data_IF_465010815528
#
_entry.id   IF_465010815528
#
_cell.length_a   1.000
_cell.length_b   1.000
_cell.length_c   1.000
_cell.angle_alpha   90.00
_cell.angle_beta   90.00
_cell.angle_gamma   90.00
#
_symmetry.space_group_name_H-M   'P 1'
#
loop_
_entity.id
_entity.type
_entity.pdbx_description
1 polymer ?
#
# COMPACT_ATOMS: atom_id res chain seq x y z
N UNK A 1 -11.77 -35.81 28.36
CA UNK A 1 -10.66 -36.04 28.17
C UNK A 1 -11.01 -35.74 26.69
N UNK A 2 -10.13 -35.09 25.21
CA UNK A 2 -10.43 -35.75 23.68
C UNK A 2 -10.48 -36.68 23.55
N UNK A 3 -11.48 -37.55 22.59
CA UNK A 3 -11.24 -38.63 22.32
C UNK A 3 -9.66 -39.03 21.63
N UNK A 4 -9.23 -37.80 20.55
CA UNK A 4 -7.99 -37.80 20.33
C UNK A 4 -7.01 -38.17 20.87
N UNK A 5 -6.99 -37.79 22.50
CA UNK A 5 -5.80 -37.75 23.45
C UNK A 5 -5.90 -39.27 23.85
N UNK A 6 -7.15 -39.75 23.76
CA UNK A 6 -7.11 -41.58 24.35
C UNK A 6 -6.48 -42.18 23.30
N UNK A 7 -6.58 -42.10 22.06
CA UNK A 7 -6.61 -42.39 20.38
C UNK A 7 -4.61 -42.71 21.12
N UNK A 8 -4.31 -41.62 20.98
CA UNK A 8 -2.55 -41.32 20.41
C UNK A 8 -2.35 -42.01 22.02
N UNK A 9 -2.82 -42.32 22.94
CA UNK A 9 -1.99 -43.00 24.01
C UNK A 9 -2.39 -44.03 24.31
N UNK A 10 -3.40 -44.84 23.72
CA UNK A 10 -3.48 -46.28 23.93
C UNK A 10 -2.22 -46.71 22.55
N UNK A 11 -1.91 -45.84 21.91
CA UNK A 11 -1.11 -46.15 20.64
C UNK A 11 0.68 -45.96 20.38
N UNK A 12 0.57 -45.23 21.74
CA UNK A 12 1.79 -44.52 21.77
C UNK A 12 2.73 -45.05 21.96
N UNK A 13 2.96 -46.60 22.40
CA UNK A 13 4.07 -47.76 21.58
C UNK A 13 4.35 -47.55 20.30
N UNK A 14 3.50 -47.63 19.35
CA UNK A 14 3.49 -47.54 18.10
C UNK A 14 3.99 -46.47 17.34
N UNK A 15 3.52 -45.27 18.30
CA UNK A 15 4.18 -43.92 17.31
C UNK A 15 5.88 -43.36 17.81
N UNK A 16 6.03 -44.15 18.73
CA UNK A 16 7.47 -43.51 19.83
C UNK A 16 8.63 -45.03 19.32
N UNK A 17 8.15 -44.93 18.08
CA UNK A 17 9.20 -46.33 17.84
C UNK A 17 10.50 -45.95 16.33
N UNK A 18 10.18 -45.26 15.92
CA UNK A 18 11.49 -44.85 15.31
C UNK A 18 11.69 -43.27 15.73
N UNK A 19 13.08 -43.13 15.69
CA UNK A 19 13.67 -41.83 15.74
C UNK A 19 14.51 -41.54 14.18
N UNK A 20 13.85 -40.16 13.29
CA UNK A 20 15.02 -39.93 12.25
C UNK A 20 16.39 -40.71 12.30
N UNK A 21 17.36 -41.14 11.18
CA UNK A 21 18.43 -41.74 11.04
C UNK A 21 19.28 -40.17 11.21
N UNK A 22 19.83 -40.06 12.32
CA UNK A 22 21.56 -38.92 12.30
C UNK A 22 21.70 -38.46 11.29
N UNK A 23 21.63 -36.59 11.07
CA UNK A 23 21.34 -36.08 9.86
C UNK A 23 19.83 -35.72 9.18
N UNK A 24 19.15 -36.21 9.44
CA UNK A 24 17.87 -36.21 8.86
C UNK A 24 17.16 -34.96 8.58
N UNK A 25 17.68 -33.90 10.17
CA UNK A 25 16.82 -32.73 10.03
C UNK A 25 18.16 -31.49 8.31
N UNK A 26 19.11 -32.22 7.90
CA UNK A 26 20.56 -31.52 7.65
C UNK A 26 20.13 -31.81 5.77
N UNK A 27 19.59 -33.38 5.63
CA UNK A 27 19.09 -33.85 4.54
C UNK A 27 17.68 -33.38 4.28
N UNK A 28 16.89 -33.19 5.09
CA UNK A 28 15.27 -32.52 5.26
C UNK A 28 15.68 -30.73 4.62
N UNK A 29 16.05 -30.44 5.21
CA UNK A 29 16.54 -28.85 4.47
C UNK A 29 17.22 -28.67 3.49
N UNK A 30 18.32 -29.56 3.18
CA UNK A 30 19.14 -29.56 1.61
C UNK A 30 17.52 -29.91 0.44
N UNK A 31 16.69 -31.06 0.62
CA UNK A 31 15.71 -31.05 -0.26
C UNK A 31 14.42 -30.31 -0.35
N UNK A 32 14.17 -29.44 0.78
CA UNK A 32 13.25 -28.44 0.62
C UNK A 32 14.09 -27.24 0.06
N UNK A 33 15.37 -27.07 0.01
CA UNK A 33 15.74 -25.85 -0.58
C UNK A 33 16.17 -26.47 -2.16
N UNK A 34 16.78 -27.72 -2.43
CA UNK A 34 16.67 -28.19 -3.56
C UNK A 34 15.46 -28.08 -4.19
N UNK A 35 14.00 -28.26 -3.92
CA UNK A 35 12.44 -28.24 -4.22
C UNK A 35 12.47 -26.88 -4.62
N UNK A 36 12.95 -25.64 -3.74
CA UNK A 36 12.74 -24.83 -4.35
C UNK A 36 13.51 -23.82 -5.68
N UNK A 37 14.76 -24.51 -5.59
CA UNK A 37 15.49 -23.67 -6.76
C UNK A 37 15.19 -24.61 -8.12
N UNK A 38 14.43 -25.81 -8.37
CA UNK A 38 14.14 -26.55 -9.09
C UNK A 38 12.77 -25.43 -9.99
N UNK A 39 12.09 -24.63 -9.49
CA UNK A 39 11.03 -24.21 -10.04
C UNK A 39 11.47 -22.81 -11.02
N UNK A 40 12.68 -22.84 -11.46
CA UNK A 40 13.31 -21.44 -11.81
C UNK A 40 14.65 -22.09 -12.66
N UNK A 41 14.23 -22.81 -13.90
CA UNK A 41 14.72 -22.77 -14.87
C UNK A 41 14.58 -22.00 -15.64
N UNK A 42 16.24 -21.16 -15.51
CA UNK A 42 16.91 -19.98 -15.99
C UNK A 42 17.75 -19.11 -15.16
N UNK A 43 18.62 -19.15 -15.16
CA UNK A 43 20.08 -18.62 -14.37
C UNK A 43 19.97 -16.73 -15.36
N UNK A 44 20.09 -15.84 -14.84
CA UNK A 44 21.38 -16.10 -14.58
C UNK A 44 21.27 -14.18 -13.23
N UNK A 45 21.81 -14.31 -12.01
CA UNK A 45 22.67 -12.99 -11.44
C UNK A 45 21.77 -12.86 -10.00
N UNK A 46 22.39 -12.70 -8.99
CA UNK A 46 21.81 -12.26 -7.56
C UNK A 46 22.25 -10.72 -8.02
N UNK A 47 20.55 -9.88 -7.46
CA UNK A 47 20.95 -8.78 -6.96
C UNK A 47 19.79 -8.72 -5.96
N UNK A 48 19.80 -8.47 -4.41
CA UNK A 48 19.04 -8.32 -3.99
C UNK A 48 17.82 -7.28 -3.63
N UNK A 49 17.49 -7.62 -4.45
CA UNK A 49 15.98 -6.52 -4.43
C UNK A 49 15.12 -7.47 -3.70
N UNK A 50 14.46 -6.63 -1.84
CA UNK A 50 13.82 -7.17 -1.40
C UNK A 50 12.25 -7.17 -2.15
N UNK A 51 11.28 -7.43 -2.33
CA UNK A 51 10.24 -7.65 -2.89
C UNK A 51 9.07 -6.57 -2.19
N UNK A 52 10.11 -5.21 -2.20
CA UNK A 52 8.86 -4.50 -1.49
C UNK A 52 8.01 -3.90 -2.85
N UNK A 53 7.78 -3.99 -3.90
CA UNK A 53 6.90 -3.54 -4.82
C UNK A 53 5.86 -4.15 -4.92
N UNK A 54 5.62 -5.18 -4.68
CA UNK A 54 4.52 -6.10 -4.91
C UNK A 54 3.05 -5.55 -4.44
N UNK A 55 2.96 -4.39 -3.57
CA UNK A 55 2.04 -4.00 -3.35
C UNK A 55 1.16 -2.92 -4.46
N UNK A 56 2.40 -2.16 -4.91
CA UNK A 56 2.00 -1.07 -6.23
C UNK A 56 1.70 -2.13 -7.44
N UNK A 57 1.97 -3.27 -7.64
CA UNK A 57 1.37 -3.98 -9.13
C UNK A 57 -0.25 -4.50 -9.07
N UNK A 58 -0.49 -4.40 -7.60
CA UNK A 58 -2.08 -4.85 -6.64
C UNK A 58 -2.76 -3.91 -6.83
N UNK A 59 -2.40 -2.31 -6.81
CA UNK A 59 -2.75 -1.14 -6.62
C UNK A 59 -3.19 -0.88 -8.42
N UNK A 60 -2.15 -1.02 -8.83
CA UNK A 60 -1.96 -0.36 -10.41
C UNK A 60 -2.84 -1.96 -11.07
N UNK A 61 -3.25 -2.90 -11.07
CA UNK A 61 -4.00 -3.66 -11.08
C UNK A 61 -5.98 -3.87 -10.85
N UNK A 62 -5.67 -2.84 -9.74
CA UNK A 62 -6.90 -2.45 -8.90
C UNK A 62 -7.10 -1.29 -9.97
N UNK A 63 -6.62 -0.69 -10.26
CA UNK A 63 -7.17 0.90 -11.62
C UNK A 63 -6.93 0.10 -12.63
N UNK A 64 -6.51 -0.78 -12.92
CA UNK A 64 -6.75 -0.92 -14.05
C UNK A 64 -8.20 -1.35 -14.69
N UNK A 65 -8.36 -2.51 -13.29
CA UNK A 65 -9.86 -3.16 -13.56
C UNK A 65 -11.02 -2.42 -13.79
N UNK A 66 -11.02 -0.80 -12.54
CA UNK A 66 -11.86 0.11 -12.73
C UNK A 66 -11.62 0.70 -13.99
N UNK A 67 -10.67 0.96 -14.35
CA UNK A 67 -10.35 1.98 -15.98
C UNK A 67 -11.31 1.09 -16.96
N UNK A 68 -10.74 -0.45 -17.16
CA UNK A 68 -11.85 -1.62 -18.00
C UNK A 68 -13.49 -1.59 -17.96
N UNK A 69 -14.09 -1.07 -16.58
CA UNK A 69 -15.54 -1.25 -16.35
C UNK A 69 -16.34 0.01 -17.18
N UNK A 70 -15.30 1.09 -17.97
CA UNK A 70 -16.33 1.82 -18.73
C UNK A 70 -16.59 3.07 -18.21
N UNK A 71 -16.42 3.59 -16.91
CA UNK A 71 -17.20 4.87 -15.88
C UNK A 71 -15.83 5.63 -15.99
N UNK A 72 -16.17 6.02 -17.33
CA UNK A 72 -15.28 7.67 -17.43
C UNK A 72 -16.58 8.50 -17.82
N UNK A 73 -16.75 9.16 -17.20
CA UNK A 73 -17.43 10.33 -17.34
C UNK A 73 -16.83 11.13 -17.66
N UNK A 74 -16.67 12.06 -18.87
CA UNK A 74 -15.65 13.10 -19.04
C UNK A 74 -16.18 14.58 -18.10
N UNK A 75 -17.13 14.55 -17.75
CA UNK A 75 -17.97 15.53 -16.38
C UNK A 75 -17.04 15.76 -15.32
N UNK A 76 -16.55 16.48 -15.39
CA UNK A 76 -16.12 17.00 -13.49
C UNK A 76 -16.44 18.34 -13.12
N UNK A 77 -15.50 18.97 -11.79
CA UNK A 77 -15.92 20.13 -11.79
C UNK A 77 -15.33 21.28 -12.64
N UNK A 78 -14.34 21.48 -13.61
CA UNK A 78 -14.37 22.61 -14.86
C UNK A 78 -14.75 22.37 -15.88
N UNK A 79 -16.60 21.36 -15.90
CA UNK A 79 -17.08 21.14 -16.91
C UNK A 79 -18.47 22.32 -16.30
N UNK A 80 -18.26 22.73 -14.64
CA UNK A 80 -19.24 23.16 -14.03
C UNK A 80 -19.82 24.88 -14.16
N UNK A 81 -18.06 25.65 -14.42
CA UNK A 81 -18.22 26.54 -14.50
C UNK A 81 -16.89 27.37 -14.96
N UNK A 82 -16.10 28.33 -15.17
CA UNK A 82 -14.90 28.97 -15.24
C UNK A 82 -13.93 28.84 -13.66
N UNK A 83 -14.52 29.44 -12.82
CA UNK A 83 -14.15 29.53 -11.59
C UNK A 83 -14.03 27.39 -10.46
N UNK A 84 -14.84 26.80 -11.21
CA UNK A 84 -14.35 25.55 -11.01
C UNK A 84 -13.24 24.91 -11.56
N UNK A 85 -13.48 25.18 -12.94
CA UNK A 85 -12.25 24.51 -13.46
C UNK A 85 -10.74 25.27 -12.50
N UNK A 86 -10.77 26.23 -12.47
CA UNK A 86 -9.82 26.78 -12.01
C UNK A 86 -9.38 26.34 -10.46
N UNK A 87 -10.40 25.77 -9.72
CA UNK A 87 -10.66 25.27 -8.55
C UNK A 87 -10.07 23.51 -8.45
N UNK A 88 -10.76 23.12 -9.42
CA UNK A 88 -9.60 21.75 -9.96
C UNK A 88 -8.36 21.93 -10.69
N UNK A 89 -8.06 22.60 -11.21
CA UNK A 89 -6.45 23.01 -11.65
C UNK A 89 -5.62 23.65 -10.35
N UNK A 90 -6.21 24.24 -9.37
CA UNK A 90 -5.45 24.33 -8.27
C UNK A 90 -5.08 23.28 -7.31
N UNK A 91 -6.27 22.39 -6.95
CA UNK A 91 -6.26 21.09 -5.98
C UNK A 91 -5.62 20.09 -6.31
N UNK A 92 -5.49 19.95 -7.77
CA UNK A 92 -4.95 19.22 -8.60
C UNK A 92 -3.14 18.92 -8.61
N UNK A 93 -3.32 20.45 -8.64
CA UNK A 93 -1.47 20.72 -8.73
C UNK A 93 -0.68 20.71 -7.41
N UNK A 94 -1.45 20.73 -6.18
CA UNK A 94 -1.23 20.90 -5.49
C UNK A 94 -1.26 19.19 -4.78
N UNK A 95 -2.02 18.30 -4.84
CA UNK A 95 -2.02 17.25 -4.82
C UNK A 95 -0.67 16.66 -5.59
N UNK A 96 -0.66 16.75 -6.61
CA UNK A 96 0.50 16.16 -7.62
C UNK A 96 1.65 16.71 -7.40
N UNK A 97 2.02 17.85 -6.40
CA UNK A 97 3.20 18.53 -5.69
C UNK A 97 3.47 17.73 -4.48
N UNK A 98 2.48 17.34 -3.89
CA UNK A 98 2.88 17.06 -3.05
C UNK A 98 2.98 15.69 -2.70
N UNK A 99 2.40 14.65 -3.48
CA UNK A 99 2.46 13.21 -3.98
C UNK A 99 3.74 13.19 -4.45
N UNK A 100 4.57 14.20 -5.47
CA UNK A 100 6.17 14.26 -5.93
C UNK A 100 6.57 14.01 -4.99
N UNK A 101 6.59 14.88 -3.80
CA UNK A 101 7.69 15.22 -2.97
C UNK A 101 7.59 13.81 -1.41
N UNK A 102 6.35 13.00 -1.61
CA UNK A 102 6.77 12.14 -0.39
C UNK A 102 6.89 10.91 -1.30
N UNK A 103 6.83 11.08 -2.49
CA UNK A 103 6.88 9.67 -3.39
C UNK A 103 8.87 9.46 -3.49
N UNK A 104 8.91 10.99 -3.38
CA UNK A 104 10.98 11.54 -3.46
C UNK A 104 11.48 10.87 -1.94
N UNK A 105 10.70 10.50 -0.90
CA UNK A 105 11.40 10.45 0.37
C UNK A 105 12.21 8.85 0.11
N UNK A 106 13.04 8.52 0.02
CA UNK A 106 13.32 7.19 0.22
C UNK A 106 13.97 6.38 1.19
N UNK A 107 13.69 7.27 2.43
CA UNK A 107 13.68 6.27 3.78
C UNK A 107 13.03 5.47 4.28
N UNK A 108 13.74 4.15 4.19
CA UNK A 108 12.93 2.70 4.71
C UNK A 108 11.49 3.18 5.76
N UNK A 109 12.37 4.10 6.89
CA UNK A 109 11.91 4.18 8.08
C UNK A 109 10.11 5.05 7.63
N UNK A 110 10.00 5.86 6.72
CA UNK A 110 8.81 6.64 6.47
C UNK A 110 7.79 5.59 4.95
N UNK A 111 8.79 4.73 4.80
CA UNK A 111 7.82 4.09 3.36
C UNK A 111 6.47 3.71 4.00
N UNK A 112 6.07 2.97 5.27
CA UNK A 112 5.06 2.97 5.95
C UNK A 112 3.83 3.38 5.36
N UNK A 113 4.13 4.58 6.01
CA UNK A 113 3.34 5.84 6.23
C UNK A 113 2.95 6.48 5.12
N UNK A 114 3.85 6.52 3.91
CA UNK A 114 4.11 6.82 2.39
C UNK A 114 2.93 5.67 1.70
N UNK A 115 2.84 4.81 2.09
CA UNK A 115 2.05 3.67 1.32
C UNK A 115 1.17 3.87 2.27
N UNK A 116 0.41 3.83 3.40
CA UNK A 116 -0.94 4.18 3.95
C UNK A 116 -1.37 5.55 3.39
N UNK A 117 -0.62 6.26 3.43
CA UNK A 117 -1.48 8.07 2.70
C UNK A 117 -1.74 7.26 1.23
N UNK A 118 -0.80 6.99 0.38
CA UNK A 118 -1.31 6.59 -1.03
C UNK A 118 -2.50 6.05 -1.28
N UNK A 119 -2.68 4.70 -0.38
CA UNK A 119 -4.16 3.65 0.03
C UNK A 119 -5.18 4.63 0.49
N UNK A 120 -5.19 5.37 0.98
CA UNK A 120 -5.92 6.40 0.90
C UNK A 120 -6.64 7.21 -0.32
N UNK A 121 -5.23 8.37 -0.21
CA UNK A 121 -5.61 9.04 -1.96
C UNK A 121 -6.32 8.46 -2.67
N UNK A 122 -6.32 6.54 -2.75
CA UNK A 122 -6.37 6.31 -3.61
C UNK A 122 -7.92 5.90 -3.89
N UNK A 123 -8.55 5.53 -2.38
CA UNK A 123 -9.54 5.25 -1.88
C UNK A 123 -10.50 6.47 -2.22
N UNK A 124 -9.57 7.81 -2.18
CA UNK A 124 -10.61 9.44 -2.56
C UNK A 124 -10.66 9.41 -4.12
N UNK A 125 -10.05 9.03 -4.40
CA UNK A 125 -9.76 9.00 -6.16
C UNK A 125 -10.94 8.44 -6.29
N UNK A 126 -11.41 7.02 -6.49
CA UNK A 126 -11.83 6.31 -6.36
C UNK A 126 -13.85 6.89 -6.43
N UNK A 127 -13.77 7.55 -4.83
CA UNK A 127 -14.68 8.11 -4.19
C UNK A 127 -15.42 9.36 -5.84
N UNK A 128 -14.34 10.52 -5.87
CA UNK A 128 -14.27 11.49 -6.93
C UNK A 128 -14.40 10.61 -8.00
N UNK A 129 -14.38 9.68 -8.56
CA UNK A 129 -14.85 9.31 -10.19
C UNK A 129 -16.33 9.03 -10.07
N UNK A 130 -16.92 8.53 -8.89
CA UNK A 130 -18.10 8.00 -8.47
C UNK A 130 -19.35 9.31 -8.83
N UNK A 131 -18.02 10.72 -7.90
CA UNK A 131 -18.99 11.96 -7.66
C UNK A 131 -18.77 12.68 -8.88
N UNK A 132 -18.22 12.25 -9.95
CA UNK A 132 -18.36 12.63 -11.35
C UNK A 132 -19.53 12.06 -12.18
N UNK A 133 -20.25 10.61 -11.94
CA UNK A 133 -21.20 10.30 -12.31
C UNK A 133 -22.63 10.70 -11.47
N UNK A 134 -22.37 11.15 -10.39
CA UNK A 134 -23.24 11.86 -9.79
C UNK A 134 -23.79 13.41 -10.21
N UNK A 135 -22.35 14.11 -10.46
CA UNK A 135 -22.92 15.46 -11.26
C UNK A 135 -23.41 15.33 -12.45
N UNK A 136 -23.03 14.62 -13.00
CA UNK A 136 -23.65 14.61 -14.14
C UNK A 136 -25.26 13.76 -14.31
N UNK A 137 -25.61 13.05 -13.29
CA UNK A 137 -26.81 12.66 -13.33
C UNK A 137 -27.95 13.73 -12.74
N UNK A 138 -26.69 13.94 -11.55
CA UNK A 138 -28.02 15.42 -10.87
C UNK A 138 -28.24 17.17 -11.40
N UNK A 139 -27.28 16.99 -12.74
CA UNK A 139 -27.14 17.69 -13.30
C UNK A 139 -26.48 19.38 -12.52
N UNK A 140 -25.79 18.57 -12.11
CA UNK A 140 -24.83 20.05 -11.39
C UNK A 140 -25.30 20.25 -9.65
N UNK A 141 -25.66 19.36 -9.11
CA UNK A 141 -26.41 19.52 -8.20
C UNK A 141 -25.29 20.09 -6.72
N UNK A 142 -25.77 21.11 -6.26
CA UNK A 142 -24.42 21.77 -5.39
C UNK A 142 -23.84 21.08 -4.60
N UNK A 143 -24.55 19.83 -3.90
CA UNK A 143 -24.35 19.21 -2.74
C UNK A 143 -23.10 18.21 -3.21
N UNK A 144 -23.49 18.03 -4.86
CA UNK A 144 -22.71 17.26 -5.51
C UNK A 144 -21.34 18.06 -5.43
N UNK A 145 -21.14 19.01 -5.86
CA UNK A 145 -20.34 19.84 -6.08
C UNK A 145 -19.61 20.20 -4.92
N UNK A 146 -20.18 20.00 -3.82
CA UNK A 146 -19.43 20.40 -2.41
C UNK A 146 -18.77 19.03 -1.91
N UNK A 147 -19.20 17.69 -1.92
CA UNK A 147 -18.52 16.94 -1.51
C UNK A 147 -17.16 16.69 -3.04
N UNK A 148 -17.61 16.87 -4.04
CA UNK A 148 -16.06 16.96 -4.73
C UNK A 148 -15.10 17.69 -3.94
N UNK A 149 -15.96 18.86 -4.24
CA UNK A 149 -14.35 19.77 -3.46
C UNK A 149 -13.99 19.55 -1.65
N UNK A 150 -14.56 18.72 -1.23
CA UNK A 150 -14.77 18.19 0.16
C UNK A 150 -13.56 16.98 0.16
N UNK A 151 -13.44 16.23 -1.69
CA UNK A 151 -13.15 15.42 -1.23
C UNK A 151 -11.49 15.75 -1.61
N UNK A 152 -11.09 16.38 -2.59
CA UNK A 152 -9.78 17.22 -2.51
C UNK A 152 -9.38 17.97 -1.52
N UNK A 153 -10.21 18.37 -0.72
CA UNK A 153 -9.74 18.68 0.95
C UNK A 153 -8.87 17.30 1.73
N UNK A 154 -10.10 16.79 1.53
CA UNK A 154 -9.68 15.34 2.53
C UNK A 154 -7.61 14.62 1.97
N UNK A 155 -8.10 15.03 0.42
CA UNK A 155 -6.68 14.59 0.18
C UNK A 155 -5.44 15.00 0.71
N UNK A 156 -5.47 16.63 0.28
CA UNK A 156 -5.06 17.09 0.77
C UNK A 156 -4.69 16.90 2.41
N UNK A 157 -5.44 16.95 2.99
CA UNK A 157 -5.18 16.94 4.57
C UNK A 157 -4.51 15.46 5.00
N UNK A 158 -4.93 14.81 4.28
CA UNK A 158 -3.71 13.23 4.40
C UNK A 158 -2.47 13.72 3.81
N UNK A 159 -1.77 14.03 3.43
CA UNK A 159 -0.96 14.33 2.35
C UNK A 159 -0.27 15.53 3.73
N UNK A 160 -1.07 16.26 3.89
CA UNK A 160 -0.08 17.18 4.78
C UNK A 160 0.14 16.63 6.00
N UNK A 161 -0.74 15.83 6.43
CA UNK A 161 -0.71 15.52 7.83
C UNK A 161 0.71 14.27 7.47
N UNK A 162 0.61 13.42 6.77
CA UNK A 162 2.08 12.67 6.58
C UNK A 162 3.60 13.69 6.62
N UNK A 163 3.32 14.35 5.94
CA UNK A 163 4.39 15.25 5.49
C UNK A 163 4.61 16.21 7.22
N UNK A 164 3.95 16.63 7.64
CA UNK A 164 4.18 16.79 9.23
C UNK A 164 4.96 15.85 10.01
N UNK A 165 4.39 14.63 10.16
CA UNK A 165 4.46 13.35 10.91
C UNK A 165 6.17 13.30 10.39
N UNK A 166 6.40 13.41 9.14
CA UNK A 166 7.72 12.95 8.43
C UNK A 166 8.74 13.68 9.10
N UNK A 167 8.75 15.10 8.82
CA UNK A 167 9.46 16.38 9.49
C UNK A 167 9.38 16.00 10.65
N UNK A 168 8.45 15.67 11.66
CA UNK A 168 8.50 15.68 13.05
C UNK A 168 9.33 14.61 13.19
N UNK A 169 9.85 13.17 12.68
CA UNK A 169 10.33 12.40 12.67
C UNK A 169 12.05 12.59 12.54
N UNK A 170 12.44 13.27 11.49
CA UNK A 170 13.53 13.57 11.13
C UNK A 170 14.16 14.57 12.15
N UNK A 171 13.30 16.06 12.65
CA UNK A 171 13.88 16.62 13.64
C UNK A 171 14.03 16.17 15.37
N UNK A 172 13.59 14.78 15.37
CA UNK A 172 13.63 14.20 16.40
C UNK A 172 15.08 13.00 16.39
N UNK A 173 15.15 13.02 15.37
CA UNK A 173 16.33 12.20 15.36
C UNK A 173 17.41 12.91 14.85
N UNK A 174 17.82 13.78 14.66
CA UNK A 174 18.56 15.08 14.94
C UNK A 174 19.35 15.42 16.09
N UNK A 175 18.00 15.53 17.09
CA UNK A 175 18.36 15.96 18.38
C UNK A 175 18.69 15.06 18.87
N UNK A 176 18.53 14.02 18.65
CA UNK A 176 19.12 12.53 19.56
C UNK A 176 20.65 12.39 18.54
N UNK A 177 20.68 12.49 17.94
CA UNK A 177 22.29 12.03 17.35
C UNK A 177 23.15 13.76 17.69
N UNK A 178 23.00 14.40 17.42
CA UNK A 178 23.49 15.70 18.31
C UNK A 178 24.01 15.70 19.78
N UNK A 179 23.33 15.22 20.68
CA UNK A 179 22.89 14.61 22.44
C UNK A 179 24.41 13.52 21.97
N UNK A 180 24.72 12.59 21.11
CA UNK A 180 25.24 11.35 21.42
C UNK A 180 26.83 12.05 21.22
N UNK A 181 26.94 12.92 20.86
CA UNK A 181 28.67 13.42 19.93
C UNK A 181 28.99 14.69 21.05
N UNK A 182 27.72 14.98 22.12
CA UNK A 182 27.90 15.97 23.08
C UNK A 182 28.81 15.22 24.73
N UNK A 183 28.50 13.72 24.98
CA UNK A 183 28.81 12.83 26.14
C UNK A 183 30.48 12.40 25.71
#
# INVERSE_FOLDING_TARGET
MDRLTEFIQENRAAFDHEEPQTGHEKRFMAKLNAQQDNRSGGSTSSTSWKPLFMIAASIALMLVLVIGSGITTDRDLSSVSPEMANTQEFFTTAISAELEKLNSEESPEYQNLIVDALFQINLLEQEYIQLKTDLDESGNDKRVIHAMISNFQNRIDILKQVSEQIEELKQTKDQNNENIYTL
#
